data_IF_031094037115
#
_entry.id   IF_031094037115
#
_cell.length_a   1.000
_cell.length_b   1.000
_cell.length_c   1.000
_cell.angle_alpha   90.00
_cell.angle_beta   90.00
_cell.angle_gamma   90.00
#
_symmetry.space_group_name_H-M   'P 1'
#
loop_
_entity.id
_entity.type
_entity.pdbx_description
1 polymer ?
#
# COMPACT_ATOMS: atom_id res chain seq x y z
N UNK A 1 -2.92 21.14 22.77
CA UNK A 1 -2.38 19.61 22.49
C UNK A 1 -2.72 19.13 23.44
N UNK A 2 -3.48 17.93 23.57
CA UNK A 2 -3.08 16.84 25.24
C UNK A 2 -1.54 16.22 24.98
N UNK A 3 -1.41 16.27 25.62
CA UNK A 3 0.06 15.03 25.56
C UNK A 3 -0.06 13.46 26.10
N UNK A 4 -0.03 13.07 25.40
CA UNK A 4 0.04 11.18 25.96
C UNK A 4 1.45 10.94 26.10
N UNK A 5 1.43 9.30 26.58
CA UNK A 5 2.87 8.73 26.63
C UNK A 5 2.08 7.29 26.22
N UNK A 6 3.75 6.92 25.59
CA UNK A 6 3.08 4.82 25.90
C UNK A 6 4.68 4.45 25.59
N UNK A 7 4.42 3.25 25.83
CA UNK A 7 5.69 2.40 25.44
C UNK A 7 6.12 2.48 24.04
N UNK A 8 5.35 1.78 23.26
CA UNK A 8 5.46 1.73 21.43
C UNK A 8 3.96 2.48 20.98
N UNK A 9 4.09 3.48 20.13
CA UNK A 9 3.21 4.15 19.15
C UNK A 9 3.43 3.44 17.86
N UNK A 10 2.05 2.65 17.70
CA UNK A 10 2.31 2.42 15.80
C UNK A 10 1.34 3.61 15.12
N UNK A 11 1.75 3.62 13.98
CA UNK A 11 1.35 4.87 13.24
C UNK A 11 0.61 3.66 11.87
N UNK A 12 -0.34 3.47 12.42
CA UNK A 12 -1.45 2.71 11.18
C UNK A 12 -2.04 1.50 11.51
N UNK A 13 -3.41 1.35 11.14
CA UNK A 13 -4.13 0.54 11.96
C UNK A 13 -4.55 -0.37 11.00
N UNK A 14 -3.79 -1.00 9.43
CA UNK A 14 -3.71 -1.90 8.77
C UNK A 14 -3.28 -3.48 9.42
N UNK A 15 -3.07 -4.57 8.98
CA UNK A 15 -3.22 -5.50 9.23
C UNK A 15 -1.77 -5.42 10.29
N UNK A 16 -0.61 -4.79 9.50
CA UNK A 16 0.73 -4.86 9.98
C UNK A 16 0.77 -4.00 11.50
N UNK A 17 -0.45 -2.90 11.38
CA UNK A 17 -0.05 -2.12 12.59
C UNK A 17 -1.03 -2.85 13.92
N UNK A 18 -2.16 -3.30 13.07
CA UNK A 18 -3.01 -4.21 14.11
C UNK A 18 -2.14 -5.53 14.92
N UNK A 19 -1.69 -6.27 13.78
CA UNK A 19 -0.42 -6.99 14.34
C UNK A 19 0.75 -7.09 15.17
N UNK A 20 1.35 -5.47 15.08
CA UNK A 20 1.84 -5.41 16.03
C UNK A 20 1.61 -5.15 17.19
N UNK A 21 0.47 -4.64 17.18
CA UNK A 21 -0.22 -4.07 18.51
C UNK A 21 -0.47 -5.31 19.93
N UNK A 22 -1.08 -6.27 18.95
CA UNK A 22 -1.66 -7.43 19.29
C UNK A 22 -0.30 -8.33 20.15
N UNK A 23 0.63 -8.33 19.09
CA UNK A 23 2.27 -8.83 19.82
C UNK A 23 2.84 -7.75 21.45
N UNK A 24 2.70 -6.48 20.61
CA UNK A 24 3.00 -5.81 21.96
C UNK A 24 2.06 -5.62 23.51
N UNK A 25 1.17 -5.77 23.06
CA UNK A 25 -0.13 -6.00 24.22
C UNK A 25 0.39 -7.25 24.82
N UNK A 26 0.50 -8.38 23.74
CA UNK A 26 0.68 -9.72 24.43
C UNK A 26 1.72 -10.22 25.36
N UNK A 27 2.74 -8.93 25.32
CA UNK A 27 3.89 -8.63 26.08
C UNK A 27 4.12 -7.88 27.26
N UNK A 28 2.96 -7.31 27.37
CA UNK A 28 2.58 -6.70 28.76
C UNK A 28 2.61 -5.04 28.79
N UNK A 29 2.87 -4.37 27.06
CA UNK A 29 3.12 -2.91 27.06
C UNK A 29 2.23 -2.23 26.84
N UNK A 30 2.40 -0.87 26.99
CA UNK A 30 1.17 -0.04 26.88
C UNK A 30 1.53 0.46 25.36
N UNK A 31 1.11 0.53 24.74
CA UNK A 31 0.35 0.25 23.12
C UNK A 31 -0.66 1.51 22.75
N UNK A 32 0.10 3.19 21.89
CA UNK A 32 -1.22 3.51 21.16
C UNK A 32 -1.20 3.58 19.89
N UNK A 33 -1.85 2.89 18.76
CA UNK A 33 -2.03 2.79 17.55
C UNK A 33 -2.98 4.16 16.92
N UNK A 34 -2.18 4.76 16.14
CA UNK A 34 -2.70 5.57 15.32
C UNK A 34 -3.58 5.02 14.27
N UNK A 35 -4.69 5.14 14.09
CA UNK A 35 -5.95 5.31 12.58
C UNK A 35 -6.08 6.19 12.05
N UNK A 36 -5.61 6.55 10.82
CA UNK A 36 -5.62 7.53 10.08
C UNK A 36 -6.88 7.85 9.38
N UNK A 37 -7.33 9.24 8.92
CA UNK A 37 -8.56 9.28 8.16
C UNK A 37 -8.90 8.32 6.54
N UNK A 38 -7.48 7.69 6.12
CA UNK A 38 -7.83 7.16 5.15
C UNK A 38 -8.09 5.82 5.21
N UNK A 39 -8.94 5.28 4.61
CA UNK A 39 -9.16 3.99 5.28
C UNK A 39 -7.90 2.58 4.84
N UNK A 40 -7.34 1.71 5.64
CA UNK A 40 -6.63 0.90 5.24
C UNK A 40 -7.25 -0.05 3.83
N UNK A 41 -5.84 -0.23 3.07
CA UNK A 41 -6.10 -0.70 1.71
C UNK A 41 -6.95 -2.16 1.59
N UNK A 42 -6.56 -3.04 2.93
CA UNK A 42 -7.30 -4.16 3.28
C UNK A 42 -8.87 -4.19 3.28
N UNK A 43 -9.71 -2.47 3.61
CA UNK A 43 -11.61 -2.39 3.96
C UNK A 43 -11.45 -2.38 2.15
N UNK A 44 -11.10 -1.70 1.01
CA UNK A 44 -11.47 -1.84 -0.10
C UNK A 44 -11.63 -3.15 -0.95
N UNK A 45 -10.70 -4.18 -0.31
CA UNK A 45 -10.71 -5.58 -1.27
C UNK A 45 -11.98 -5.95 -1.09
N UNK A 46 -12.71 -6.25 -2.43
CA UNK A 46 -14.23 -6.57 -2.01
C UNK A 46 -14.40 -8.24 -1.58
N UNK A 47 -13.23 -9.24 -2.24
CA UNK A 47 -12.85 -10.59 -1.55
C UNK A 47 -11.40 -11.03 -1.47
N UNK A 48 -11.25 -11.75 -0.63
CA UNK A 48 -9.76 -12.35 -0.29
C UNK A 48 -10.18 -13.75 0.19
N UNK A 49 -9.17 -14.91 -0.69
CA UNK A 49 -9.05 -16.03 -0.93
C UNK A 49 -8.07 -16.47 -0.42
N UNK A 50 -6.68 -15.83 -0.30
CA UNK A 50 -5.29 -16.11 0.41
C UNK A 50 -5.15 -16.09 1.38
N UNK A 51 -6.08 -15.33 3.18
CA UNK A 51 -5.93 -16.03 4.16
C UNK A 51 -6.60 -16.97 4.57
N UNK A 52 -5.13 -17.59 5.23
CA UNK A 52 -5.15 -19.16 5.90
C UNK A 52 -6.70 -18.58 7.10
N UNK A 53 -7.24 -19.70 7.11
CA UNK A 53 -8.86 -19.88 8.22
C UNK A 53 -9.56 -19.58 7.39
N UNK A 54 -9.49 -18.61 6.32
CA UNK A 54 -10.82 -18.52 6.10
C UNK A 54 -10.89 -18.89 4.07
N UNK A 55 -12.28 -19.42 3.73
CA UNK A 55 -12.11 -19.76 2.07
C UNK A 55 -12.13 -18.47 1.75
N UNK A 56 -13.01 -17.79 1.87
CA UNK A 56 -13.30 -16.13 1.56
C UNK A 56 -13.63 -15.30 2.62
N UNK A 57 -13.22 -13.94 2.58
CA UNK A 57 -13.20 -13.04 3.45
C UNK A 57 -13.87 -11.40 2.89
N UNK A 58 -14.48 -10.94 3.31
CA UNK A 58 -14.47 -9.75 2.63
C UNK A 58 -13.28 -8.35 2.74
N UNK A 59 -12.63 -8.08 2.57
CA UNK A 59 -11.89 -7.21 3.30
C UNK A 59 -11.61 -6.32 4.05
N UNK A 60 -12.92 -5.63 3.97
CA UNK A 60 -13.15 -4.98 5.22
C UNK A 60 -13.91 -5.96 6.41
N UNK A 61 -14.77 -7.27 6.55
CA UNK A 61 -14.95 -7.91 7.65
C UNK A 61 -13.76 -8.24 8.24
N UNK A 62 -12.61 -8.98 7.12
CA UNK A 62 -10.95 -9.32 8.08
C UNK A 62 -10.39 -7.77 8.69
N UNK A 63 -10.94 -6.89 8.28
CA UNK A 63 -9.87 -5.82 8.90
C UNK A 63 -10.64 -5.61 10.36
N UNK A 64 -12.31 -5.66 9.99
CA UNK A 64 -12.58 -5.97 11.48
C UNK A 64 -12.54 -6.80 12.34
N UNK A 65 -12.50 -8.06 12.33
CA UNK A 65 -11.77 -8.88 13.19
C UNK A 65 -10.56 -9.07 13.57
N UNK A 66 -9.30 -7.82 12.81
CA UNK A 66 -8.49 -7.79 13.25
C UNK A 66 -8.37 -6.56 14.26
N UNK A 67 -9.27 -5.77 14.03
CA UNK A 67 -9.75 -4.22 15.01
C UNK A 67 -10.01 -5.02 16.17
N UNK A 68 -11.53 -5.79 16.19
CA UNK A 68 -11.86 -6.69 17.42
C UNK A 68 -10.67 -7.40 18.47
N UNK A 69 -9.87 -7.77 17.68
CA UNK A 69 -8.88 -8.92 18.13
C UNK A 69 -8.06 -7.85 19.30
N UNK A 70 -7.41 -6.84 18.42
CA UNK A 70 -6.50 -6.00 18.94
C UNK A 70 -7.30 -4.99 20.31
N UNK A 71 -8.42 -4.51 19.74
CA UNK A 71 -9.22 -3.85 21.46
C UNK A 71 -9.65 -4.83 22.58
N UNK A 72 -9.62 -6.41 21.93
CA UNK A 72 -9.66 -6.89 23.39
C UNK A 72 -8.42 -7.12 24.25
N UNK A 73 -7.61 -6.34 23.51
CA UNK A 73 -6.50 -5.77 24.68
C UNK A 73 -6.49 -4.46 25.22
N UNK A 74 -7.95 -4.30 25.94
CA UNK A 74 -8.05 -2.92 25.91
C UNK A 74 -7.57 -2.62 27.58
N UNK A 75 -6.77 -3.06 27.65
CA UNK A 75 -5.67 -2.42 29.01
C UNK A 75 -4.47 -1.82 28.71
N UNK A 76 -3.82 -2.30 27.56
CA UNK A 76 -2.73 -2.14 26.80
C UNK A 76 -2.84 -1.72 25.70
N UNK A 77 -3.78 -1.73 25.21
CA UNK A 77 -4.12 -1.40 23.87
C UNK A 77 -4.76 0.01 23.53
N UNK A 78 -4.96 0.91 23.11
CA UNK A 78 -5.66 2.20 22.55
C UNK A 78 -5.18 2.53 21.13
N UNK A 79 -6.44 2.67 20.56
CA UNK A 79 -6.61 3.03 19.19
C UNK A 79 -7.11 4.67 19.37
N UNK A 80 -6.70 5.38 18.36
CA UNK A 80 -6.70 6.77 18.31
C UNK A 80 -6.63 6.83 17.29
N UNK A 81 -7.61 7.98 16.47
CA UNK A 81 -8.17 8.28 15.06
C UNK A 81 -7.24 9.84 15.33
N UNK A 82 -6.56 9.77 14.43
CA UNK A 82 -5.58 10.93 14.21
C UNK A 82 -4.40 10.81 12.65
N UNK A 83 -3.90 11.96 12.38
CA UNK A 83 -3.19 11.77 11.44
C UNK A 83 -1.88 12.44 11.60
N UNK A 84 -1.03 11.73 11.38
CA UNK A 84 0.56 12.39 12.03
C UNK A 84 1.01 13.74 10.81
N UNK A 85 1.05 14.71 11.92
CA UNK A 85 1.67 15.97 10.88
C UNK A 85 3.03 15.89 11.13
N UNK A 86 3.99 15.75 12.55
CA UNK A 86 5.20 16.24 12.31
C UNK A 86 5.85 14.52 13.46
N UNK A 87 6.97 14.45 13.01
CA UNK A 87 7.91 13.41 13.64
C UNK A 87 9.12 13.55 14.13
N UNK A 88 9.54 13.77 15.09
CA UNK A 88 11.12 13.40 15.94
C UNK A 88 11.37 12.06 16.43
N UNK A 89 12.16 12.00 15.24
CA UNK A 89 12.21 10.02 15.78
C UNK A 89 13.97 9.86 16.03
N UNK A 90 14.26 8.60 16.86
CA UNK A 90 15.50 7.94 16.62
C UNK A 90 16.58 8.70 17.80
N UNK A 91 16.25 9.56 18.87
CA UNK A 91 16.71 10.61 19.38
C UNK A 91 16.72 9.98 21.38
N UNK A 92 16.39 8.40 20.98
CA UNK A 92 16.40 7.94 22.27
C UNK A 92 14.82 8.07 23.51
N UNK A 93 14.01 9.62 22.15
CA UNK A 93 12.54 9.33 22.60
C UNK A 93 11.75 9.89 21.00
N UNK A 94 10.87 9.35 20.94
CA UNK A 94 10.26 9.79 19.67
C UNK A 94 9.18 10.50 20.05
N UNK A 95 8.79 11.60 19.50
CA UNK A 95 7.53 12.64 19.65
C UNK A 95 7.61 12.73 17.99
N UNK A 96 5.47 12.42 18.38
CA UNK A 96 4.76 12.52 16.98
C UNK A 96 3.54 13.36 17.61
N UNK A 97 3.40 14.51 16.40
CA UNK A 97 2.50 15.22 16.37
C UNK A 97 0.71 15.25 15.87
N UNK A 98 -0.22 15.00 16.09
CA UNK A 98 -1.21 15.26 15.50
C UNK A 98 -1.62 16.74 15.69
N UNK A 99 -3.23 17.07 14.82
CA UNK A 99 -3.58 18.18 15.36
C UNK A 99 -4.35 18.19 16.59
N UNK A 100 -4.26 17.09 17.44
CA UNK A 100 -4.89 17.05 18.83
C UNK A 100 -3.89 16.70 19.80
N UNK A 101 -3.18 15.91 19.82
CA UNK A 101 -2.22 15.20 20.58
C UNK A 101 -0.78 15.35 19.97
N UNK A 102 0.30 15.39 21.15
CA UNK A 102 1.60 15.38 21.77
C UNK A 102 1.89 13.87 21.71
N UNK A 103 2.29 13.04 21.18
CA UNK A 103 2.59 11.57 21.68
C UNK A 103 3.86 11.65 22.25
N UNK A 104 4.53 11.13 23.00
CA UNK A 104 5.93 10.29 23.58
C UNK A 104 6.00 8.70 23.82
N UNK A 105 6.96 8.38 23.05
CA UNK A 105 6.77 6.66 22.90
C UNK A 105 8.34 6.45 22.64
N UNK A 106 8.75 5.03 23.86
CA UNK A 106 9.90 4.99 23.41
C UNK A 106 10.45 4.12 21.93
N UNK A 107 9.25 3.84 21.49
CA UNK A 107 9.52 2.84 20.19
C UNK A 107 8.35 3.55 19.25
N UNK A 108 8.88 3.43 17.91
CA UNK A 108 7.89 3.72 16.99
C UNK A 108 7.51 2.43 16.65
N UNK A 109 6.55 2.04 15.60
CA UNK A 109 6.27 1.18 14.86
C UNK A 109 5.46 1.61 13.23
N UNK A 110 6.31 1.97 12.57
CA UNK A 110 5.54 2.69 10.74
C UNK A 110 4.66 1.41 10.09
N UNK A 111 2.93 1.67 10.30
CA UNK A 111 2.90 0.85 9.67
C UNK A 111 1.63 1.10 9.02
N UNK A 112 1.91 2.30 8.10
CA UNK A 112 1.61 3.64 7.38
C UNK A 112 0.43 2.45 6.02
N UNK A 113 0.81 1.55 5.84
CA UNK A 113 1.09 0.62 4.26
C UNK A 113 1.23 1.81 3.05
N UNK A 114 0.80 1.48 2.13
CA UNK A 114 0.61 1.87 0.75
C UNK A 114 -1.09 2.54 0.30
N UNK A 115 -0.67 4.41 0.24
CA UNK A 115 -1.80 4.86 0.03
C UNK A 115 -2.18 4.41 -1.62
N UNK A 116 -3.60 4.69 -1.54
CA UNK A 116 -4.22 4.80 -2.90
C UNK A 116 -4.57 6.35 -3.69
N UNK A 117 -3.72 6.51 -4.81
CA UNK A 117 -3.96 7.95 -5.27
C UNK A 117 -5.81 8.33 -4.92
N UNK A 118 -6.10 9.17 -5.30
CA UNK A 118 -7.51 9.57 -5.07
C UNK A 118 -7.20 9.41 -6.74
N UNK A 119 -8.96 8.77 -6.23
CA UNK A 119 -9.79 8.68 -7.60
C UNK A 119 -9.01 9.74 -8.91
N UNK A 120 -8.47 9.31 -10.04
CA UNK A 120 -8.63 9.73 -11.15
C UNK A 120 -8.99 9.33 -12.07
N UNK A 121 -9.57 7.75 -12.46
CA UNK A 121 -10.12 7.54 -13.36
C UNK A 121 -11.50 7.58 -13.06
N UNK A 122 -12.67 8.46 -14.02
CA UNK A 122 -14.10 8.33 -13.55
C UNK A 122 -14.51 6.76 -14.26
N UNK A 123 -15.10 6.23 -12.86
CA UNK A 123 -15.14 4.95 -13.05
C UNK A 123 -15.02 3.96 -11.77
N UNK A 124 -13.78 3.86 -11.65
CA UNK A 124 -12.39 3.60 -11.43
C UNK A 124 -13.48 2.72 -10.19
N UNK A 125 -13.66 3.25 -9.09
CA UNK A 125 -13.92 2.92 -7.62
C UNK A 125 -15.61 2.16 -8.32
N UNK A 126 -16.45 2.11 -8.59
CA UNK A 126 -17.27 1.29 -9.30
C UNK A 126 -17.32 0.22 -10.17
N UNK A 127 -15.94 0.03 -10.95
CA UNK A 127 -15.26 -1.06 -11.63
C UNK A 127 -14.48 -1.80 -10.54
N UNK A 128 -14.02 -1.23 -9.69
CA UNK A 128 -13.46 -2.14 -8.72
C UNK A 128 -13.49 -3.67 -8.11
N UNK A 129 -12.75 -4.71 -8.33
CA UNK A 129 -13.66 -6.05 -8.99
C UNK A 129 -14.51 -6.45 -9.74
N UNK A 130 -14.93 -5.62 -10.68
CA UNK A 130 -15.77 -6.07 -11.80
C UNK A 130 -14.74 -5.16 -12.86
N UNK A 131 -13.75 -5.64 -13.29
CA UNK A 131 -12.92 -5.72 -14.08
C UNK A 131 -11.87 -4.32 -14.04
N UNK A 132 -11.26 -3.75 -12.63
CA UNK A 132 -10.42 -2.93 -12.79
C UNK A 132 -10.46 -3.89 -10.94
N UNK A 133 -8.50 -3.81 -11.13
CA UNK A 133 -7.65 -4.42 -10.17
C UNK A 133 -6.88 -4.16 -9.49
N UNK A 134 -6.80 -3.69 -8.62
CA UNK A 134 -4.55 -3.41 -8.02
C UNK A 134 -4.27 -4.39 -8.11
N UNK A 135 -4.34 -5.26 -7.95
CA UNK A 135 -3.31 -6.93 -7.66
C UNK A 135 -3.39 -7.74 -8.69
N UNK A 136 -1.68 -7.61 -9.46
CA UNK A 136 -1.93 -8.68 -10.51
C UNK A 136 -1.67 -10.24 -10.10
N UNK A 137 -1.32 -10.06 -8.53
CA UNK A 137 -0.95 -11.35 -8.48
C UNK A 137 -2.48 -12.13 -7.90
N UNK A 138 -3.21 -11.24 -7.62
CA UNK A 138 -4.51 -11.61 -6.61
C UNK A 138 -5.62 -12.30 -8.48
N UNK A 139 -5.65 -11.57 -9.20
CA UNK A 139 -6.50 -11.31 -10.01
C UNK A 139 -5.85 -11.77 -11.72
N UNK A 140 -4.73 -11.43 -11.62
CA UNK A 140 -4.14 -12.06 -13.02
C UNK A 140 -4.19 -12.96 -13.56
N UNK A 141 -4.15 -14.55 -12.91
CA UNK A 141 -4.51 -15.28 -13.34
C UNK A 141 -6.12 -15.78 -13.95
N UNK A 142 -7.65 -14.82 -13.06
CA UNK A 142 -8.28 -14.84 -13.99
C UNK A 142 -8.55 -14.46 -15.34
N UNK A 143 -7.97 -13.96 -15.90
CA UNK A 143 -7.85 -13.05 -17.07
C UNK A 143 -6.22 -13.40 -18.05
N UNK A 144 -6.78 -15.30 -17.98
CA UNK A 144 -5.49 -16.08 -19.27
C UNK A 144 -6.47 -16.02 -20.28
N UNK A 145 -5.94 -15.77 -21.65
CA UNK A 145 -6.30 -15.71 -22.99
C UNK A 145 -7.14 -14.07 -23.06
N UNK A 146 -7.32 -13.57 -22.29
CA UNK A 146 -8.22 -12.49 -22.29
C UNK A 146 -7.05 -11.10 -22.64
N UNK A 147 -7.77 -9.90 -22.67
CA UNK A 147 -7.21 -8.85 -23.60
C UNK A 147 -7.39 -8.12 -22.43
N UNK A 148 -5.79 -7.21 -21.83
CA UNK A 148 -6.03 -6.64 -20.13
C UNK A 148 -4.85 -5.08 -20.48
N UNK A 149 -5.27 -4.15 -19.68
CA UNK A 149 -4.45 -3.41 -19.93
C UNK A 149 -3.83 -3.50 -18.41
N UNK A 150 -2.43 -2.57 -18.53
CA UNK A 150 -1.78 -2.31 -17.13
C UNK A 150 -1.30 -0.73 -17.80
N UNK A 151 -1.68 0.02 -16.12
CA UNK A 151 -2.02 1.72 -16.31
C UNK A 151 -0.76 2.02 -15.31
N UNK A 152 0.16 3.20 -15.33
CA UNK A 152 0.79 3.20 -13.96
C UNK A 152 1.80 3.99 -14.95
N UNK A 153 3.22 4.80 -14.19
CA UNK A 153 3.89 5.25 -14.68
C UNK A 153 5.57 4.95 -14.18
N UNK A 154 5.99 3.94 -13.94
CA UNK A 154 7.50 3.16 -13.02
C UNK A 154 7.29 1.76 -13.46
N UNK A 155 8.70 1.33 -13.39
CA UNK A 155 9.06 0.22 -13.19
C UNK A 155 8.17 -0.84 -12.63
N UNK A 156 7.43 -0.78 -11.55
CA UNK A 156 7.04 -2.03 -11.02
C UNK A 156 5.35 -2.58 -12.27
N UNK A 157 4.66 -1.39 -12.98
CA UNK A 157 4.15 -1.55 -13.60
C UNK A 157 4.83 -2.12 -14.66
N UNK A 158 5.83 -1.77 -15.25
CA UNK A 158 6.49 -2.81 -16.33
C UNK A 158 7.14 -4.34 -16.07
N UNK A 159 7.22 -4.17 -14.94
CA UNK A 159 7.42 -5.90 -14.04
C UNK A 159 6.32 -7.09 -13.83
N UNK A 160 5.06 -5.74 -13.57
CA UNK A 160 4.07 -6.66 -13.42
C UNK A 160 3.24 -6.83 -15.28
N UNK A 161 3.60 -6.19 -16.02
CA UNK A 161 3.39 -6.31 -17.08
C UNK A 161 4.24 -7.75 -17.89
N UNK A 162 4.90 -7.66 -17.19
CA UNK A 162 5.79 -9.21 -17.74
C UNK A 162 4.82 -10.40 -17.52
N UNK A 163 5.00 -10.09 -15.94
CA UNK A 163 3.83 -11.27 -15.27
C UNK A 163 2.74 -11.75 -15.75
N UNK A 164 1.88 -10.53 -15.93
CA UNK A 164 0.56 -11.06 -16.16
C UNK A 164 0.71 -11.87 -18.26
N UNK A 165 1.72 -11.00 -18.60
CA UNK A 165 1.86 -11.72 -20.04
C UNK A 165 2.66 -13.64 -19.60
N UNK A 166 3.07 -13.51 -18.58
CA UNK A 166 3.67 -15.03 -18.24
C UNK A 166 2.19 -15.93 -17.65
N UNK A 167 1.54 -15.14 -16.80
CA UNK A 167 0.33 -15.89 -16.46
C UNK A 167 -0.82 -16.25 -17.84
N UNK A 168 -0.24 -15.53 -19.35
CA UNK A 168 -1.23 -16.56 -20.41
C UNK A 168 -2.11 -15.23 -20.44
N UNK A 169 -1.95 -13.62 -20.11
CA UNK A 169 -2.86 -12.27 -20.50
C UNK A 169 -2.59 -12.16 -22.00
N UNK A 170 -3.19 -11.38 -22.74
CA UNK A 170 -2.99 -10.37 -23.68
C UNK A 170 -2.83 -8.88 -23.07
N UNK A 171 -1.60 -8.59 -23.14
CA UNK A 171 -1.47 -7.73 -22.31
C UNK A 171 -1.00 -6.46 -23.29
N UNK A 172 -1.77 -5.17 -22.36
CA UNK A 172 -1.13 -3.68 -23.16
C UNK A 172 -0.67 -2.49 -22.08
N UNK A 173 0.34 -2.07 -22.23
CA UNK A 173 0.42 -1.05 -20.98
C UNK A 173 -0.03 0.38 -21.41
N UNK A 174 -0.93 1.23 -20.71
CA UNK A 174 -0.66 2.69 -20.69
C UNK A 174 -0.39 3.24 -19.83
N UNK A 175 0.40 4.63 -20.00
CA UNK A 175 1.09 5.27 -18.92
C UNK A 175 1.24 6.53 -19.64
N UNK A 176 0.99 7.43 -18.61
CA UNK A 176 0.69 8.84 -18.35
C UNK A 176 2.73 9.56 -18.88
N UNK A 177 3.32 8.94 -18.71
CA UNK A 177 4.43 9.61 -18.53
C UNK A 177 5.00 9.11 -20.36
N UNK A 178 6.63 9.62 -20.80
CA UNK A 178 7.04 9.28 -22.15
C UNK A 178 7.89 7.94 -21.76
N UNK A 179 7.97 7.21 -22.72
CA UNK A 179 8.85 6.07 -22.53
C UNK A 179 10.04 5.90 -22.22
N UNK A 180 10.87 7.73 -22.54
CA UNK A 180 11.80 7.51 -22.60
C UNK A 180 11.98 7.93 -20.87
N UNK A 181 11.62 8.18 -19.91
CA UNK A 181 11.45 8.60 -18.69
C UNK A 181 11.30 7.02 -18.03
N UNK A 182 11.27 5.96 -18.28
CA UNK A 182 11.11 4.66 -18.03
C UNK A 182 12.50 3.76 -18.15
N UNK A 183 12.89 2.58 -17.19
CA UNK A 183 14.11 2.39 -17.80
C UNK A 183 13.89 1.21 -18.24
N UNK A 184 15.19 0.63 -18.93
CA UNK A 184 15.62 -0.64 -19.61
C UNK A 184 14.45 -1.70 -19.96
N UNK A 185 13.59 -1.56 -18.82
CA UNK A 185 12.73 -2.36 -18.87
C UNK A 185 11.65 -2.66 -19.78
N UNK A 186 11.72 -1.47 -20.66
CA UNK A 186 10.89 -1.13 -21.59
C UNK A 186 11.40 -1.86 -22.67
N UNK A 187 12.41 -2.36 -23.09
CA UNK A 187 13.23 -3.34 -23.73
C UNK A 187 12.70 -4.70 -23.82
N UNK A 188 12.37 -5.44 -22.47
CA UNK A 188 12.13 -6.67 -22.28
C UNK A 188 10.77 -6.39 -22.60
N UNK A 189 9.97 -5.56 -22.39
CA UNK A 189 8.60 -5.37 -22.50
C UNK A 189 7.99 -5.43 -24.17
N UNK A 190 8.80 -4.89 -24.75
CA UNK A 190 8.98 -5.01 -26.04
C UNK A 190 9.07 -6.22 -26.83
N UNK A 191 10.33 -6.97 -26.23
CA UNK A 191 10.81 -8.22 -26.87
C UNK A 191 9.61 -9.38 -26.90
N UNK A 192 8.86 -9.04 -25.62
CA UNK A 192 7.96 -9.96 -25.97
C UNK A 192 6.14 -9.70 -26.88
N UNK A 193 6.52 -8.78 -27.02
CA UNK A 193 5.36 -8.22 -27.94
C UNK A 193 4.12 -7.60 -27.49
N UNK A 194 4.46 -6.70 -26.12
CA UNK A 194 3.05 -6.03 -25.67
C UNK A 194 3.66 -4.52 -25.65
N UNK A 195 2.11 -4.13 -26.25
CA UNK A 195 2.22 -2.88 -26.85
C UNK A 195 2.39 -1.83 -26.03
N UNK A 196 3.10 -0.70 -25.80
CA UNK A 196 3.05 0.38 -25.04
C UNK A 196 2.43 1.68 -25.56
N UNK A 197 1.17 2.18 -25.21
CA UNK A 197 0.39 3.55 -25.11
C UNK A 197 1.13 4.74 -24.17
N UNK A 198 1.86 5.36 -24.30
CA UNK A 198 3.23 6.20 -23.67
C UNK A 198 2.37 7.65 -23.70
N UNK A 199 2.33 8.58 -22.82
CA UNK A 199 1.76 10.03 -22.76
C UNK A 199 0.34 9.89 -23.14
N UNK A 200 -0.58 8.79 -22.30
CA UNK A 200 -2.36 8.64 -22.15
C UNK A 200 -2.26 8.42 -21.60
N UNK A 201 -3.01 9.36 -20.52
CA UNK A 201 -3.84 9.63 -19.30
C UNK A 201 -5.37 8.66 -19.61
N UNK A 202 -5.55 7.81 -18.60
CA UNK A 202 -6.88 6.99 -18.95
C UNK A 202 -8.06 8.22 -17.93
N UNK A 203 -8.80 8.77 -18.22
CA UNK A 203 -9.85 9.58 -18.00
C UNK A 203 -11.35 8.65 -17.11
N UNK A 204 -11.55 7.87 -18.18
CA UNK A 204 -12.80 7.16 -17.81
C UNK A 204 -12.49 5.39 -18.58
N UNK A 205 -13.28 4.43 -17.09
CA UNK A 205 -13.54 3.61 -17.20
C UNK A 205 -15.47 3.51 -17.31
N UNK A 206 -15.44 2.83 -18.51
CA UNK A 206 -16.73 2.70 -19.11
C UNK A 206 -17.21 1.33 -18.46
N UNK A 207 -18.47 1.20 -18.08
CA UNK A 207 -18.97 -0.35 -17.58
C UNK A 207 -19.92 -0.71 -19.17
N UNK A 208 -20.39 -2.39 -19.12
CA UNK A 208 -20.66 -2.60 -19.78
C UNK A 208 -22.54 -2.50 -19.23
N UNK A 209 -23.10 -3.18 -19.80
CA UNK A 209 -25.03 -3.64 -19.76
C UNK A 209 -24.49 -3.90 -18.45
N UNK A 210 -23.67 -5.16 -17.64
CA UNK A 210 -23.70 -6.32 -16.79
C UNK A 210 -22.62 -5.47 -15.54
N UNK A 211 -22.35 -4.36 -15.55
CA UNK A 211 -22.02 -3.67 -14.51
C UNK A 211 -20.02 -4.40 -14.83
N UNK A 212 -19.66 -4.90 -15.76
CA UNK A 212 -18.04 -5.07 -16.16
C UNK A 212 -17.67 -4.03 -16.78
N UNK A 213 -16.60 -4.11 -16.73
CA UNK A 213 -15.48 -3.07 -17.47
C UNK A 213 -15.98 -3.80 -18.98
N UNK A 214 -15.95 -2.43 -20.32
CA UNK A 214 -16.32 -2.79 -21.16
C UNK A 214 -15.18 -2.04 -21.95
N UNK A 215 -14.33 -0.85 -21.66
CA UNK A 215 -13.55 0.15 -22.55
C UNK A 215 -13.10 1.13 -21.42
N UNK A 216 -11.85 1.56 -21.67
CA UNK A 216 -11.35 2.96 -21.36
C UNK A 216 -11.40 3.94 -22.28
N UNK A 217 -11.02 5.29 -21.86
CA UNK A 217 -11.12 6.43 -21.95
C UNK A 217 -9.75 6.85 -22.20
N UNK A 218 -8.81 7.32 -23.27
CA UNK A 218 -7.52 8.10 -22.74
C UNK A 218 -7.51 9.26 -23.30
N UNK A 219 -6.87 9.75 -22.80
CA UNK A 219 -6.53 11.49 -23.55
C UNK A 219 -5.12 11.50 -23.48
N UNK A 220 -4.34 12.46 -24.74
CA UNK A 220 -3.03 12.89 -24.51
C UNK A 220 -2.97 14.05 -23.66
N UNK A 221 -1.73 13.89 -22.69
CA UNK A 221 -1.42 14.28 -22.15
C UNK A 221 -0.30 15.39 -22.22
N UNK A 222 0.16 15.55 -23.31
CA UNK A 222 1.06 16.49 -23.77
C UNK A 222 0.77 17.20 -25.21
N UNK A 223 0.83 18.31 -25.19
CA UNK A 223 0.14 19.80 -26.04
C UNK A 223 0.83 19.25 -27.45
N UNK A 224 1.86 18.06 -27.40
CA UNK A 224 3.17 17.93 -28.92
C UNK A 224 2.39 16.79 -29.73
N UNK A 225 1.27 16.08 -29.12
CA UNK A 225 0.96 14.92 -29.83
C UNK A 225 -0.18 15.82 -31.13
N UNK A 226 -0.02 15.58 -32.63
CA UNK A 226 -0.41 16.24 -33.72
C UNK A 226 -2.14 16.65 -33.73
N UNK A 227 -2.96 16.16 -32.92
CA UNK A 227 -4.04 16.78 -32.51
C UNK A 227 -4.53 17.27 -31.16
N UNK A 228 -4.52 18.41 -30.20
CA UNK A 228 -4.74 18.23 -28.73
C UNK A 228 -6.13 18.16 -28.47
N UNK A 229 -6.60 16.89 -27.36
CA UNK A 229 -8.02 16.69 -27.10
C UNK A 229 -8.34 15.85 -27.25
N UNK A 230 -7.77 14.98 -28.27
CA UNK A 230 -8.14 13.76 -29.45
C UNK A 230 -8.22 13.01 -27.83
N UNK A 231 -9.48 11.66 -27.92
CA UNK A 231 -9.69 10.70 -27.48
C UNK A 231 -9.54 9.29 -28.34
N UNK A 232 -8.93 8.38 -27.19
CA UNK A 232 -8.80 7.06 -27.47
C UNK A 232 -9.61 5.91 -26.87
N UNK A 233 -10.13 5.18 -27.44
CA UNK A 233 -11.05 4.28 -27.21
C UNK A 233 -10.34 2.88 -27.29
N UNK A 234 -10.06 1.89 -26.28
CA UNK A 234 -10.07 0.69 -25.80
C UNK A 234 -10.66 0.03 -25.25
N UNK A 235 -11.00 -1.40 -26.03
CA UNK A 235 -11.90 -2.41 -25.22
C UNK A 235 -10.92 -4.04 -24.61
N UNK A 236 -11.61 -3.50 -23.17
CA UNK A 236 -11.07 -4.48 -22.66
C UNK A 236 -11.51 -5.72 -21.52
N UNK A 237 -10.81 -6.41 -20.91
CA UNK A 237 -11.78 -7.26 -20.48
C UNK A 237 -11.38 -7.16 -18.36
N UNK A 238 -9.85 -6.37 -18.22
CA UNK A 238 -9.62 -6.13 -17.01
C UNK A 238 -8.72 -4.68 -17.18
N UNK A 239 -8.51 -4.04 -16.53
CA UNK A 239 -7.69 -2.58 -16.08
C UNK A 239 -7.08 -3.12 -14.90
N UNK A 240 -5.62 -3.26 -14.93
CA UNK A 240 -4.77 -3.40 -13.86
C UNK A 240 -3.86 -2.43 -13.56
N UNK A 241 -4.47 -1.32 -12.40
CA UNK A 241 -3.89 -0.19 -11.90
C UNK A 241 -2.76 -0.26 -10.90
N UNK A 242 -1.75 0.35 -11.35
CA UNK A 242 -0.25 -0.15 -10.62
C UNK A 242 0.45 1.46 -10.74
N UNK A 243 -0.36 2.27 -9.36
CA UNK A 243 -0.01 3.15 -8.88
C UNK A 243 -0.57 4.12 -7.63
N UNK A 244 0.99 3.75 -7.04
CA UNK A 244 0.33 4.17 -5.74
C UNK A 244 0.84 5.86 -5.21
N UNK A 245 0.88 5.83 -4.05
CA UNK A 245 1.64 6.74 -3.34
C UNK A 245 1.70 6.34 -2.16
N UNK A 246 3.44 6.51 -2.46
CA UNK A 246 4.15 6.38 -0.94
C UNK A 246 3.76 7.77 0.14
N UNK A 247 2.99 7.50 1.17
CA UNK A 247 3.01 8.33 2.74
C UNK A 247 4.55 8.42 2.73
N UNK A 248 5.81 7.81 2.36
CA UNK A 248 6.97 7.69 3.42
C UNK A 248 8.09 8.80 3.62
N UNK A 249 7.16 10.42 2.65
CA UNK A 249 8.20 11.43 2.40
C UNK A 249 8.15 11.78 4.07
N UNK A 250 7.20 11.74 5.00
CA UNK A 250 7.36 12.41 6.13
C UNK A 250 8.55 11.59 7.17
N UNK A 251 8.17 10.52 6.58
CA UNK A 251 9.35 9.61 7.69
C UNK A 251 10.99 9.94 7.05
N UNK A 252 11.12 10.03 5.59
CA UNK A 252 11.97 10.46 4.90
C UNK A 252 12.86 11.90 5.50
N UNK A 253 12.17 12.87 6.07
CA UNK A 253 12.17 14.19 6.39
C UNK A 253 12.32 13.91 7.80
N UNK A 254 11.68 12.73 8.69
CA UNK A 254 12.49 12.56 9.57
C UNK A 254 13.52 11.62 9.79
N UNK A 255 14.47 11.48 8.94
CA UNK A 255 15.89 10.62 9.12
C UNK A 255 15.47 9.18 8.97
N UNK A 256 14.61 8.41 8.56
CA UNK A 256 14.08 7.52 7.84
C UNK A 256 14.97 7.07 6.57
N UNK A 257 15.37 6.27 6.27
CA UNK A 257 15.98 5.87 5.08
C UNK A 257 15.06 5.07 4.14
N UNK A 258 14.72 5.31 2.71
CA UNK A 258 13.91 4.67 1.50
C UNK A 258 14.96 4.03 0.89
N UNK A 259 14.31 3.16 0.16
CA UNK A 259 14.64 2.69 -1.10
C UNK A 259 14.66 3.50 -2.42
N UNK A 260 15.06 3.58 -3.48
CA UNK A 260 15.29 3.86 -4.84
C UNK A 260 13.49 4.20 -5.12
N UNK A 261 12.60 3.00 -4.90
CA UNK A 261 11.39 3.30 -4.57
C UNK A 261 9.81 3.53 -3.69
N UNK A 262 10.75 4.12 -3.37
CA UNK A 262 10.41 5.02 -1.68
C UNK A 262 10.12 4.49 -0.76
N UNK A 263 10.08 3.26 -0.48
CA UNK A 263 9.85 2.45 0.30
C UNK A 263 10.60 2.37 1.40
N UNK A 264 10.08 2.03 2.71
CA UNK A 264 11.13 2.06 4.23
C UNK A 264 12.38 1.16 4.17
N UNK A 265 13.37 1.20 4.13
CA UNK A 265 14.59 -0.02 4.44
C UNK A 265 14.67 -0.45 5.51
N UNK A 266 14.31 -1.95 5.82
CA UNK A 266 14.17 -2.61 7.25
C UNK A 266 15.16 -3.79 7.53
N UNK A 267 15.13 -4.45 8.21
CA UNK A 267 16.55 -5.31 8.31
C UNK A 267 15.73 -6.43 8.34
N UNK A 268 16.03 -7.63 8.53
CA UNK A 268 15.28 -8.83 8.75
C UNK A 268 14.42 -9.19 10.47
N UNK A 269 14.64 -7.90 10.93
CA UNK A 269 14.06 -7.67 12.17
C UNK A 269 12.86 -6.82 12.03
N UNK A 270 12.62 -5.94 10.91
CA UNK A 270 12.15 -4.56 10.64
C UNK A 270 12.51 -3.53 11.39
N UNK A 271 13.69 -3.47 11.70
CA UNK A 271 14.55 -2.03 12.06
C UNK A 271 14.72 -1.54 11.07
N UNK A 272 14.35 -0.15 10.98
CA UNK A 272 15.08 1.14 10.60
C UNK A 272 15.93 1.42 11.09
N UNK A 273 16.75 2.14 10.26
CA UNK A 273 18.12 2.93 10.52
C UNK A 273 18.15 3.82 11.20
N UNK A 274 16.90 4.00 11.92
CA UNK A 274 17.17 4.65 13.10
C UNK A 274 16.85 3.59 14.92
N UNK A 275 17.77 3.95 15.82
CA UNK A 275 17.30 3.16 17.08
C UNK A 275 16.01 3.34 17.09
N UNK A 276 15.32 1.83 17.64
CA UNK A 276 13.43 2.15 18.27
C UNK A 276 13.12 2.26 17.17
N UNK A 277 12.94 2.37 16.11
CA UNK A 277 12.15 2.98 14.67
C UNK A 277 12.14 1.65 14.01
N UNK A 278 11.27 0.82 14.01
CA UNK A 278 10.62 -0.29 13.13
C UNK A 278 9.52 0.22 11.96
N UNK A 279 9.62 -0.39 10.73
CA UNK A 279 8.27 -0.53 10.12
C UNK A 279 8.09 -1.71 9.83
N UNK A 280 6.77 -1.90 8.78
CA UNK A 280 6.38 -3.21 9.01
C UNK A 280 4.75 -3.20 7.76
N UNK A 281 4.87 -4.06 7.02
CA UNK A 281 3.57 -4.07 5.86
C UNK A 281 4.55 -3.09 4.56
N UNK A 282 3.22 -3.19 3.66
CA UNK A 282 3.17 -2.27 2.33
C UNK A 282 4.59 -1.48 2.38
N UNK A 283 4.30 -0.61 3.36
CA UNK A 283 5.01 0.87 3.60
C UNK A 283 6.69 0.28 3.40
N UNK A 284 7.15 -1.05 3.63
CA UNK A 284 8.50 -1.51 3.61
C UNK A 284 8.71 -2.28 1.75
N UNK A 285 7.64 -2.11 0.99
CA UNK A 285 7.41 -2.97 0.15
C UNK A 285 7.29 -4.36 0.21
N UNK A 286 7.53 -5.23 -0.82
CA UNK A 286 7.59 -6.56 -0.95
C UNK A 286 6.30 -7.14 -1.66
N UNK A 287 5.57 -8.13 -1.31
CA UNK A 287 4.27 -8.57 -1.87
C UNK A 287 3.15 -7.79 -1.72
N UNK A 288 2.96 -6.96 -0.87
CA UNK A 288 1.40 -6.45 -0.92
C UNK A 288 0.54 -7.05 -0.34
N UNK A 289 0.98 -8.73 0.56
CA UNK A 289 -0.44 -9.61 0.70
C UNK A 289 -0.44 -9.43 2.45
N UNK A 290 -2.17 -9.49 2.65
CA UNK A 290 -2.38 -9.52 4.23
C UNK A 290 -1.78 -10.02 4.95
N UNK A 291 -0.84 -11.46 4.50
CA UNK A 291 -0.64 -12.33 5.52
C UNK A 291 1.32 -11.98 5.40
N UNK A 292 1.30 -11.39 4.43
CA UNK A 292 3.15 -10.70 4.81
C UNK A 292 2.55 -9.32 5.46
N UNK A 293 2.01 -8.43 5.36
CA UNK A 293 1.41 -7.37 6.17
C UNK A 293 1.55 -7.94 7.46
N UNK A 294 0.93 -8.81 7.79
CA UNK A 294 0.71 -9.12 9.84
C UNK A 294 1.78 -9.87 9.73
N UNK A 295 2.37 -10.71 9.02
CA UNK A 295 3.43 -11.67 9.64
C UNK A 295 4.75 -10.42 9.63
N UNK A 296 5.13 -9.28 9.07
CA UNK A 296 6.40 -8.44 9.20
C UNK A 296 5.56 -7.43 10.56
N UNK A 297 4.25 -6.90 10.84
CA UNK A 297 3.50 -6.24 12.01
C UNK A 297 3.95 -6.87 13.18
N UNK A 298 3.66 -8.63 13.31
CA UNK A 298 4.27 -9.39 14.44
C UNK A 298 5.40 -9.13 14.77
N UNK A 299 6.34 -8.94 13.83
CA UNK A 299 8.02 -9.55 13.66
C UNK A 299 8.53 -8.19 14.50
N UNK A 300 7.90 -6.91 13.91
CA UNK A 300 8.10 -5.58 14.44
C UNK A 300 8.16 -5.46 16.06
N UNK A 301 6.70 -5.59 15.99
CA UNK A 301 6.25 -5.91 17.38
C UNK A 301 7.12 -6.71 18.71
N UNK A 302 7.54 -7.80 17.89
CA UNK A 302 7.99 -8.29 19.37
C UNK A 302 9.62 -8.55 19.50
N UNK A 303 10.68 -7.20 18.16
CA UNK A 303 11.32 -6.74 18.32
C UNK A 303 11.55 -5.60 19.20
N UNK A 304 10.53 -5.10 18.79
CA UNK A 304 9.76 -3.52 19.66
C UNK A 304 10.16 -4.03 21.07
N UNK A 305 9.70 -4.91 21.35
CA UNK A 305 9.33 -6.04 22.71
C UNK A 305 10.67 -5.99 23.59
N UNK A 306 11.77 -6.96 22.75
CA UNK A 306 13.19 -7.34 22.55
C UNK A 306 13.80 -5.92 22.86
N UNK A 307 13.78 -4.97 22.32
CA UNK A 307 14.60 -3.75 22.52
C UNK A 307 14.07 -2.76 24.02
N UNK A 308 12.68 -2.53 24.25
CA UNK A 308 12.08 -1.98 25.74
C UNK A 308 12.83 -2.79 26.82
N UNK A 309 13.35 -4.31 26.51
CA UNK A 309 13.80 -4.62 27.82
C UNK A 309 15.14 -4.65 27.61
N UNK A 310 15.85 -4.50 26.38
CA UNK A 310 17.13 -3.84 27.19
C UNK A 310 17.55 -2.59 27.48
N UNK A 311 16.63 -1.49 27.15
CA UNK A 311 16.47 0.18 27.80
C UNK A 311 16.07 -0.07 29.07
N UNK A 312 15.41 -1.08 29.81
CA UNK A 312 14.78 -1.34 31.14
C UNK A 312 15.83 -2.16 31.82
N UNK A 313 17.19 -2.46 31.57
CA UNK A 313 18.63 -2.76 31.63
C UNK A 313 19.37 -2.01 31.99
N UNK A 314 19.46 -1.18 31.33
CA UNK A 314 20.42 0.10 30.92
C UNK A 314 20.03 1.65 31.70
#
# INVERSE_FOLDING_TARGET
>A
MEELKCEVLVIGSGPAGLSAGIFCARANRDVIILDGKEPSALARIKEIQNWPGEIYIKGKALLEKFKAHTESYSENVKIINADVISLMLGMGVNIISTRTFKITSNVVIIATGRGFRKEIIKGEELLLGSGISYSVLDDGPLYKDRVVYIYGNDDEMLENALELHQMGCIVRVVTDVAIEQLSDKVAAVKEVGIEIFDNLEIIEAVPDSNGMIQKIICKAKSSEMEVPGQEWEFNLSCLFIISYISYNSIFKKAGVELDDKGNINVDEDQKTNLKGVYAAGDCTGGFFQVVFATAEGARAGINACKYLRQLEKE
#
